data_IF_533807710128
#
_entry.id   IF_533807710128
#
_cell.length_a   1.000
_cell.length_b   1.000
_cell.length_c   1.000
_cell.angle_alpha   90.00
_cell.angle_beta   90.00
_cell.angle_gamma   90.00
#
_symmetry.space_group_name_H-M   'P 1'
#
loop_
_entity.id
_entity.type
_entity.pdbx_description
1 polymer ?
#
# COMPACT_ATOMS: atom_id res chain seq x y z
N UNK A 1 -5.39 18.41 27.86
CA UNK A 1 -5.12 18.20 26.40
C UNK A 1 -6.01 16.67 26.22
N UNK A 2 -6.89 15.83 25.93
CA UNK A 2 -6.73 14.68 25.88
C UNK A 2 -5.99 14.01 24.53
N UNK A 3 -4.89 13.35 25.03
CA UNK A 3 -4.01 12.24 24.10
C UNK A 3 -5.31 11.52 23.42
N UNK A 4 -5.34 11.86 22.17
CA UNK A 4 -6.15 11.02 21.22
C UNK A 4 -5.12 9.67 21.13
N UNK A 5 -5.63 8.57 21.45
CA UNK A 5 -5.42 6.83 21.26
C UNK A 5 -4.11 6.99 19.81
N UNK A 6 -3.59 6.39 19.86
CA UNK A 6 -2.43 6.20 18.66
C UNK A 6 -3.39 5.44 17.29
N UNK A 7 -4.39 4.50 17.65
CA UNK A 7 -5.22 4.05 16.85
C UNK A 7 -6.15 5.12 15.50
N UNK A 8 -6.53 5.99 16.15
CA UNK A 8 -6.92 7.40 15.19
C UNK A 8 -6.02 7.84 14.05
N UNK A 9 -4.49 7.49 14.15
CA UNK A 9 -3.60 7.76 12.84
C UNK A 9 -3.15 6.58 11.95
N UNK A 10 -3.08 5.24 12.47
CA UNK A 10 -3.60 4.57 11.20
C UNK A 10 -4.80 4.47 10.33
N UNK A 11 -6.13 5.02 11.16
CA UNK A 11 -7.25 5.09 10.68
C UNK A 11 -7.14 6.32 9.17
N UNK A 12 -6.81 7.14 9.29
CA UNK A 12 -6.70 8.16 8.13
C UNK A 12 -6.46 8.03 7.05
N UNK A 13 -5.27 7.05 6.78
CA UNK A 13 -5.45 6.47 4.67
C UNK A 13 -6.17 5.16 4.43
N UNK A 14 -6.72 4.71 5.04
CA UNK A 14 -7.75 3.59 5.15
C UNK A 14 -9.22 4.44 5.55
N UNK A 15 -8.95 5.88 5.83
CA UNK A 15 -10.60 6.55 6.06
C UNK A 15 -11.23 6.21 4.68
N UNK A 16 -11.04 5.85 3.57
CA UNK A 16 -12.32 5.76 2.51
C UNK A 16 -11.91 3.96 2.58
N UNK A 17 -11.62 3.39 3.29
CA UNK A 17 -11.59 2.18 3.68
C UNK A 17 -12.02 1.28 4.34
N UNK A 18 -13.25 0.87 4.27
CA UNK A 18 -13.93 -0.05 5.67
C UNK A 18 -13.10 -0.69 6.67
N UNK A 19 -13.07 -0.67 7.70
CA UNK A 19 -12.21 -1.73 8.50
C UNK A 19 -13.54 -2.65 8.59
N UNK A 20 -12.80 -3.92 8.21
CA UNK A 20 -13.67 -5.72 8.44
C UNK A 20 -13.86 -6.35 9.88
N UNK A 21 -14.62 -6.53 10.46
CA UNK A 21 -15.37 -6.82 11.09
C UNK A 21 -14.68 -8.34 11.54
N UNK A 22 -13.98 -9.04 12.66
CA UNK A 22 -12.78 -9.69 12.51
C UNK A 22 -13.56 -10.87 12.03
N UNK A 23 -15.11 -11.44 12.22
CA UNK A 23 -15.91 -12.12 11.61
C UNK A 23 -15.67 -12.48 10.14
N UNK A 24 -15.84 -11.09 9.08
CA UNK A 24 -16.06 -11.59 7.78
C UNK A 24 -14.57 -11.33 7.00
N UNK A 25 -13.71 -11.53 7.99
CA UNK A 25 -12.27 -11.56 7.51
C UNK A 25 -11.94 -12.61 6.84
N UNK A 26 -12.39 -14.32 7.40
CA UNK A 26 -12.36 -15.26 7.15
C UNK A 26 -12.88 -15.32 5.65
N UNK A 27 -14.20 -15.28 5.95
CA UNK A 27 -14.78 -15.27 4.09
C UNK A 27 -14.37 -14.62 3.05
N UNK A 28 -13.38 -13.15 2.91
CA UNK A 28 -13.16 -12.94 1.87
C UNK A 28 -11.72 -12.74 1.90
N UNK A 29 -11.10 -13.41 2.63
CA UNK A 29 -9.65 -14.28 2.42
C UNK A 29 -9.73 -15.71 1.81
N UNK A 30 -11.03 -16.46 2.04
CA UNK A 30 -11.58 -17.42 1.39
C UNK A 30 -11.64 -17.36 0.01
N UNK A 31 -12.87 -16.67 -0.28
CA UNK A 31 -13.04 -16.14 -1.75
C UNK A 31 -11.52 -15.85 -2.57
N UNK A 32 -11.27 -14.94 -1.93
CA UNK A 32 -9.87 -14.69 -2.92
C UNK A 32 -8.70 -16.25 -3.48
N UNK A 33 -8.79 -16.93 -2.67
CA UNK A 33 -8.12 -18.33 -2.61
C UNK A 33 -9.04 -19.11 -3.68
N UNK A 34 -10.04 -18.96 -3.16
CA UNK A 34 -10.90 -20.02 -3.80
C UNK A 34 -11.17 -19.22 -5.80
N UNK A 35 -10.98 -18.37 -5.96
CA UNK A 35 -10.84 -16.93 -7.27
C UNK A 35 -9.58 -17.23 -7.79
N UNK A 36 -8.78 -17.82 -7.04
CA UNK A 36 -7.39 -17.80 -7.59
C UNK A 36 -6.83 -16.38 -7.80
N UNK A 37 -7.14 -15.24 -6.92
CA UNK A 37 -6.85 -13.86 -7.02
C UNK A 37 -5.06 -13.63 -6.53
N UNK A 38 -5.08 -12.85 -7.44
CA UNK A 38 -3.08 -12.18 -6.66
C UNK A 38 -3.37 -10.93 -5.92
N UNK A 39 -3.02 -11.62 -4.79
CA UNK A 39 -2.26 -10.02 -4.32
C UNK A 39 -1.12 -9.57 -4.49
N UNK A 40 -0.77 -8.29 -4.55
CA UNK A 40 0.73 -7.59 -4.02
C UNK A 40 0.98 -7.99 -2.88
N UNK A 41 2.29 -8.49 -2.81
CA UNK A 41 2.68 -8.56 -1.21
C UNK A 41 4.15 -7.52 -1.64
N UNK A 42 4.01 -6.41 -0.32
CA UNK A 42 4.81 -5.31 -0.33
C UNK A 42 6.16 -5.51 1.06
N UNK A 43 7.31 -5.81 1.14
CA UNK A 43 7.98 -5.98 2.08
C UNK A 43 8.68 -4.92 2.46
N UNK A 44 8.85 -4.89 3.82
CA UNK A 44 9.42 -4.04 4.78
C UNK A 44 10.92 -3.54 4.14
N UNK A 45 11.44 -4.82 4.03
CA UNK A 45 12.93 -4.87 4.05
C UNK A 45 13.91 -4.48 2.59
N UNK A 46 12.87 -4.97 1.46
CA UNK A 46 13.94 -4.97 0.10
C UNK A 46 13.00 -4.26 -0.72
N UNK A 47 11.97 -3.05 -0.68
CA UNK A 47 11.16 -2.48 -1.28
C UNK A 47 10.24 -3.22 -2.36
N UNK A 48 10.92 -4.66 -2.78
CA UNK A 48 10.24 -5.21 -3.73
C UNK A 48 8.70 -6.00 -3.31
N UNK A 49 7.80 -5.70 -4.32
CA UNK A 49 6.94 -6.04 -4.66
C UNK A 49 6.48 -7.44 -5.63
N UNK A 50 5.60 -8.44 -5.01
CA UNK A 50 6.14 -9.44 -5.47
C UNK A 50 4.38 -9.90 -5.52
N UNK A 51 3.45 -10.37 -7.09
CA UNK A 51 2.43 -10.70 -7.08
C UNK A 51 2.36 -12.24 -6.66
N UNK A 52 1.70 -12.59 -5.43
CA UNK A 52 1.51 -14.09 -4.39
C UNK A 52 -0.21 -14.08 -4.52
N UNK A 53 -0.15 -15.72 -4.39
CA UNK A 53 -1.27 -15.99 -4.26
C UNK A 53 -1.68 -17.01 -3.24
N UNK A 54 -2.51 -16.53 -2.35
CA UNK A 54 -3.19 -17.48 -1.15
C UNK A 54 -3.44 -18.60 -1.74
N UNK A 55 -2.54 -19.88 -1.07
CA UNK A 55 -2.74 -21.40 -1.26
C UNK A 55 -3.21 -22.11 -0.31
N UNK A 56 -3.14 -22.04 1.05
CA UNK A 56 -3.23 -22.46 1.92
C UNK A 56 -4.16 -20.96 3.24
N UNK A 57 -4.73 -21.97 3.71
CA UNK A 57 -5.42 -20.99 5.40
C UNK A 57 -5.28 -21.84 6.46
N UNK A 58 -5.09 -21.77 7.91
CA UNK A 58 -5.42 -22.25 8.55
C UNK A 58 -6.00 -21.49 9.87
N UNK A 59 -5.91 -21.70 11.15
CA UNK A 59 -6.72 -20.59 12.17
C UNK A 59 -5.72 -19.60 12.81
N UNK A 60 -4.35 -19.52 12.19
CA UNK A 60 -3.11 -19.12 12.88
C UNK A 60 -2.29 -18.23 11.95
N UNK A 61 -2.17 -18.83 10.65
CA UNK A 61 -1.50 -18.88 9.34
C UNK A 61 -2.18 -18.76 8.14
N UNK A 62 -1.54 -18.19 7.21
CA UNK A 62 -1.99 -17.91 6.04
C UNK A 62 -0.48 -18.27 4.73
N UNK A 63 -0.89 -19.08 4.14
CA UNK A 63 0.42 -19.89 2.87
C UNK A 63 0.03 -19.04 1.80
N UNK A 64 1.02 -18.37 1.35
CA UNK A 64 1.16 -17.62 0.26
C UNK A 64 2.49 -18.56 -0.84
N UNK A 65 1.89 -18.22 -2.34
CA UNK A 65 2.90 -18.66 -3.41
C UNK A 65 2.78 -17.61 -4.12
N UNK A 66 4.02 -17.87 -4.93
CA UNK A 66 4.55 -17.11 -6.69
C UNK A 66 4.72 -17.54 -7.24
N UNK A 67 4.81 -17.54 -8.61
CA UNK A 67 5.74 -17.87 -9.65
C UNK A 67 6.97 -17.93 -9.82
N UNK A 68 7.58 -16.96 -9.07
CA UNK A 68 8.86 -16.51 -8.87
C UNK A 68 9.33 -17.34 -7.13
N UNK A 69 9.70 -18.10 -6.95
CA UNK A 69 9.83 -18.55 -5.58
C UNK A 69 10.96 -17.80 -4.72
N UNK A 70 11.91 -17.32 -5.69
CA UNK A 70 12.91 -16.51 -5.13
C UNK A 70 13.08 -15.46 -4.75
N UNK A 71 11.75 -14.75 -5.13
CA UNK A 71 11.58 -13.53 -4.84
C UNK A 71 10.10 -13.27 -3.54
N UNK A 72 10.42 -14.58 -2.75
CA UNK A 72 9.65 -14.99 -1.50
C UNK A 72 10.83 -15.24 -0.86
N UNK A 73 12.30 -15.18 -1.22
CA UNK A 73 13.54 -14.40 -0.11
C UNK A 73 13.43 -14.09 1.22
N UNK A 74 12.53 -14.03 2.07
CA UNK A 74 13.03 -13.31 3.01
C UNK A 74 13.14 -13.79 4.68
N UNK A 75 12.88 -12.49 5.27
CA UNK A 75 13.26 -12.62 6.87
C UNK A 75 12.34 -13.40 7.78
N UNK A 76 12.60 -14.18 8.89
CA UNK A 76 11.14 -14.33 9.73
C UNK A 76 11.19 -13.36 10.89
N UNK A 77 10.10 -12.49 11.00
CA UNK A 77 9.74 -11.88 11.63
C UNK A 77 9.31 -10.49 10.82
N UNK A 78 10.10 -10.13 9.65
CA UNK A 78 9.62 -9.36 8.46
C UNK A 78 8.95 -8.43 8.61
N UNK A 79 7.89 -7.72 8.26
CA UNK A 79 6.56 -7.27 8.57
C UNK A 79 6.15 -7.08 6.55
N UNK A 80 4.75 -7.57 6.26
CA UNK A 80 4.67 -7.35 5.02
C UNK A 80 3.11 -6.64 5.01
N UNK A 81 2.93 -5.77 3.97
CA UNK A 81 1.51 -5.82 3.24
C UNK A 81 1.36 -6.50 2.60
N UNK A 82 0.14 -6.75 2.53
CA UNK A 82 -0.54 -7.26 1.66
C UNK A 82 -1.85 -6.46 1.02
N UNK A 83 -1.82 -6.15 -0.62
CA UNK A 83 -2.88 -5.77 -0.84
C UNK A 83 -3.53 -6.59 -2.31
N UNK A 84 -4.80 -7.01 -2.82
CA UNK A 84 -5.82 -7.07 -3.68
C UNK A 84 -6.36 -6.30 -4.51
N UNK A 85 -6.09 -5.94 -5.14
CA UNK A 85 -6.93 -4.89 -6.10
C UNK A 85 -7.66 -5.69 -7.18
N UNK A 86 -9.32 -5.75 -6.84
CA UNK A 86 -10.07 -6.06 -7.75
C UNK A 86 -10.97 -4.82 -8.37
N UNK A 87 -11.95 -5.35 -8.86
CA UNK A 87 -12.56 -4.63 -10.09
C UNK A 87 -13.38 -3.78 -9.12
N UNK A 88 -14.68 -4.57 -8.12
CA UNK A 88 -15.44 -4.44 -7.56
C UNK A 88 -15.10 -4.06 -5.99
N UNK A 89 -13.81 -4.32 -5.48
CA UNK A 89 -13.65 -4.51 -3.92
C UNK A 89 -11.90 -4.26 -4.03
N UNK A 90 -11.33 -3.05 -3.18
CA UNK A 90 -9.82 -3.01 -3.05
C UNK A 90 -9.76 -4.24 -1.46
N UNK A 91 -8.92 -4.43 -1.12
CA UNK A 91 -8.35 -5.30 0.17
C UNK A 91 -7.31 -5.17 0.90
N UNK A 92 -6.83 -4.84 2.03
CA UNK A 92 -5.41 -4.58 2.51
C UNK A 92 -5.17 -4.96 3.68
N UNK A 93 -3.88 -6.27 4.41
CA UNK A 93 -3.60 -6.00 5.26
C UNK A 93 -2.74 -6.41 5.79
N UNK A 94 -1.97 -6.35 7.33
CA UNK A 94 -0.67 -6.63 7.48
C UNK A 94 -0.81 -7.71 7.67
N UNK A 95 0.54 -8.00 7.69
CA UNK A 95 0.99 -9.62 8.59
C UNK A 95 2.56 -9.74 8.89
N UNK A 96 2.89 -11.06 9.42
CA UNK A 96 4.41 -11.45 9.81
C UNK A 96 4.57 -12.57 9.02
N UNK A 97 6.62 -12.22 8.50
CA UNK A 97 6.64 -13.83 8.24
C UNK A 97 6.75 -14.37 9.25
N UNK A 98 6.22 -16.01 9.24
CA UNK A 98 6.58 -16.81 10.20
C UNK A 98 7.47 -17.73 9.87
N UNK A 99 7.43 -17.98 8.49
CA UNK A 99 8.29 -19.44 7.83
C UNK A 99 8.14 -19.12 6.80
N UNK A 100 9.37 -19.71 5.97
CA UNK A 100 9.59 -20.10 4.44
C UNK A 100 10.20 -21.55 4.22
N UNK A 101 9.68 -21.80 3.55
CA UNK A 101 9.99 -23.42 3.13
C UNK A 101 9.40 -23.78 1.64
N UNK A 102 9.97 -25.37 1.58
CA UNK A 102 9.55 -25.55 -0.08
C UNK A 102 8.39 -25.02 -0.70
N UNK A 103 7.11 -25.20 0.20
CA UNK A 103 5.77 -24.72 0.10
C UNK A 103 5.11 -23.59 -0.41
N UNK A 104 6.08 -22.74 0.00
CA UNK A 104 5.98 -21.15 0.06
C UNK A 104 6.28 -20.45 1.36
N UNK A 105 5.81 -18.90 1.43
CA UNK A 105 5.86 -18.04 2.82
C UNK A 105 4.72 -18.38 2.97
N UNK A 106 5.10 -18.51 4.89
CA UNK A 106 4.22 -18.53 5.61
C UNK A 106 3.85 -16.83 6.89
N UNK A 107 2.67 -16.49 6.54
CA UNK A 107 2.28 -15.15 7.04
C UNK A 107 1.40 -14.95 8.29
N UNK A 108 1.54 -14.55 9.18
CA UNK A 108 0.26 -14.47 10.41
C UNK A 108 -0.74 -14.26 9.48
N UNK A 109 -1.90 -15.04 10.55
CA UNK A 109 -3.57 -14.21 9.94
C UNK A 109 -3.76 -13.10 10.22
N UNK A 110 -4.08 -12.21 9.67
CA UNK A 110 -4.10 -10.80 9.61
C UNK A 110 -5.04 -10.66 10.83
N UNK A 111 -5.00 -9.67 11.62
CA UNK A 111 -5.96 -9.11 12.69
C UNK A 111 -6.76 -7.82 12.33
N UNK A 112 -6.54 -7.69 11.11
CA UNK A 112 -7.37 -6.37 10.90
C UNK A 112 -7.03 -6.67 9.15
N UNK A 113 -8.31 -6.24 8.79
CA UNK A 113 -8.28 -5.94 7.40
C UNK A 113 -9.31 -4.88 6.89
N UNK A 114 -8.62 -4.05 5.92
CA UNK A 114 -9.41 -2.90 5.19
C UNK A 114 -9.87 -3.44 3.68
N UNK A 115 -11.27 -2.51 3.50
CA UNK A 115 -11.61 -2.78 2.30
C UNK A 115 -12.48 -1.60 1.82
N UNK A 116 -12.33 -1.47 0.68
CA UNK A 116 -12.72 -0.32 -0.33
C UNK A 116 -13.71 -1.16 -0.97
N UNK A 117 -14.46 -0.38 -1.02
CA UNK A 117 -15.54 -0.97 -2.09
C UNK A 117 -15.50 0.54 -3.21
N UNK A 118 -16.03 0.14 -4.56
CA UNK A 118 -15.63 1.39 -5.97
C UNK A 118 -16.50 2.84 -5.38
N UNK A 119 -15.84 4.04 -5.16
CA UNK A 119 -16.70 4.77 -5.12
C UNK A 119 -16.74 5.41 -6.86
N UNK A 120 -18.06 6.77 -6.55
CA UNK A 120 -18.72 7.60 -7.88
C UNK A 120 -17.47 8.10 -8.58
N UNK A 121 -16.25 7.87 -8.01
CA UNK A 121 -15.19 8.96 -8.53
C UNK A 121 -13.88 7.88 -8.94
N UNK A 122 -13.34 8.52 -9.87
CA UNK A 122 -12.25 8.32 -10.62
C UNK A 122 -10.69 8.14 -10.10
N UNK A 123 -10.79 7.36 -8.88
CA UNK A 123 -9.39 6.55 -8.46
C UNK A 123 -9.78 5.24 -9.15
N UNK A 124 -8.25 4.64 -9.70
CA UNK A 124 -7.76 3.65 -10.43
C UNK A 124 -7.57 2.74 -9.83
N UNK A 125 -8.14 1.64 -9.46
CA UNK A 125 -7.17 0.57 -9.01
C UNK A 125 -5.89 0.29 -10.06
N UNK A 126 -5.13 0.14 -9.92
CA UNK A 126 -3.80 -0.71 -10.66
C UNK A 126 -3.80 -1.99 -10.82
N UNK A 127 -3.49 -1.75 -12.22
CA UNK A 127 -3.93 -3.36 -12.82
C UNK A 127 -1.85 -4.09 -13.10
N UNK A 128 -1.03 -3.20 -12.70
CA UNK A 128 0.36 -3.29 -12.63
C UNK A 128 0.95 -2.74 -11.79
N UNK A 129 2.07 -3.47 -10.76
CA UNK A 129 2.56 -3.01 -10.28
C UNK A 129 3.62 -1.43 -10.55
N UNK A 130 3.78 -0.65 -9.51
CA UNK A 130 4.19 0.74 -9.82
C UNK A 130 4.85 1.37 -8.74
N UNK A 131 5.99 1.79 -8.46
CA UNK A 131 7.12 2.40 -7.97
C UNK A 131 6.59 4.41 -8.09
N UNK A 132 7.01 4.61 -6.38
CA UNK A 132 6.91 6.14 -6.92
C UNK A 132 8.02 7.16 -5.96
N UNK A 133 9.27 7.64 -6.67
CA UNK A 133 9.88 8.37 -6.15
C UNK A 133 9.47 10.04 -5.60
N UNK A 134 9.31 10.52 -4.18
CA UNK A 134 9.02 11.89 -4.16
C UNK A 134 10.02 12.25 -3.87
N UNK A 135 10.42 13.56 -4.09
CA UNK A 135 11.97 14.44 -3.97
C UNK A 135 11.47 15.90 -3.68
N UNK A 136 11.62 16.33 -1.93
CA UNK A 136 11.56 17.61 -1.83
C UNK A 136 12.45 18.28 -1.90
N UNK A 137 13.15 19.48 -1.98
CA UNK A 137 14.56 19.96 -1.77
C UNK A 137 15.09 20.20 -0.28
N UNK A 138 13.96 19.76 0.84
CA UNK A 138 14.18 20.07 2.31
C UNK A 138 14.46 19.06 2.41
N UNK A 139 14.17 17.93 1.96
CA UNK A 139 14.73 16.04 2.58
C UNK A 139 16.03 16.04 1.83
N UNK A 140 16.84 15.62 2.48
CA UNK A 140 18.13 15.18 2.48
C UNK A 140 17.94 14.21 1.76
N UNK A 141 17.46 13.16 1.26
CA UNK A 141 17.04 11.51 0.55
C UNK A 141 15.75 12.15 0.24
N UNK A 142 15.85 11.29 -1.46
CA UNK A 142 13.85 10.96 -1.68
C UNK A 142 13.23 9.39 -0.90
N UNK A 143 12.30 9.75 -0.54
CA UNK A 143 11.19 9.38 -0.61
C UNK A 143 10.89 7.83 -1.42
N UNK A 144 11.02 6.67 -1.05
CA UNK A 144 10.58 5.72 -2.43
C UNK A 144 9.41 4.82 -1.61
N UNK A 145 8.32 4.64 -2.62
CA UNK A 145 7.25 4.02 -2.03
C UNK A 145 6.52 3.38 -2.78
N UNK A 146 5.42 2.31 -2.71
CA UNK A 146 4.60 1.71 -4.22
C UNK A 146 3.33 2.14 -4.30
N UNK A 147 3.00 2.72 -5.00
CA UNK A 147 2.02 3.11 -5.38
C UNK A 147 0.53 1.96 -5.43
N UNK A 148 -0.44 2.97 -4.49
CA UNK A 148 -1.64 1.61 -4.36
C UNK A 148 -2.91 2.17 -4.83
N UNK A 149 -2.99 3.41 -5.19
CA UNK A 149 -4.04 3.50 -6.24
C UNK A 149 -3.71 5.39 -7.01
N UNK A 150 -3.99 5.47 -8.35
CA UNK A 150 -3.77 6.73 -8.59
C UNK A 150 -5.63 6.80 -9.14
N UNK A 151 -5.81 8.73 -9.06
CA UNK A 151 -6.64 9.21 -10.03
C UNK A 151 -6.50 10.25 -10.98
N UNK A 152 -6.82 9.96 -12.05
CA UNK A 152 -6.35 10.96 -12.86
C UNK A 152 -8.00 11.58 -13.65
N UNK A 153 -8.33 12.67 -12.66
CA UNK A 153 -9.60 13.56 -13.09
C UNK A 153 -9.40 14.91 -13.34
N UNK A 154 -9.57 15.60 -14.66
CA UNK A 154 -9.20 16.92 -14.46
C UNK A 154 -8.04 17.41 -13.89
N UNK A 155 -8.42 18.69 -12.97
CA UNK A 155 -6.77 19.22 -12.24
C UNK A 155 -7.29 18.38 -10.97
N UNK A 156 -8.13 17.15 -10.69
CA UNK A 156 -8.01 16.39 -8.90
C UNK A 156 -7.14 14.87 -9.58
N UNK A 157 -5.65 15.21 -9.95
CA UNK A 157 -4.77 13.82 -10.21
C UNK A 157 -4.08 13.96 -8.75
N UNK A 158 -4.07 12.46 -8.31
CA UNK A 158 -3.79 11.91 -6.95
C UNK A 158 -2.66 10.85 -6.75
N UNK A 159 -2.61 10.15 -5.79
CA UNK A 159 -1.93 8.82 -5.74
C UNK A 159 -1.70 8.46 -3.88
N UNK A 160 -1.94 7.26 -3.56
CA UNK A 160 -1.63 6.77 -2.73
C UNK A 160 -0.09 6.00 -2.71
N UNK A 161 0.57 5.71 -1.44
CA UNK A 161 1.95 5.45 -1.62
C UNK A 161 2.07 4.96 -0.47
N UNK A 162 2.79 3.31 -0.56
CA UNK A 162 3.29 2.75 0.73
C UNK A 162 4.89 2.69 1.08
N UNK A 163 5.46 3.47 1.80
CA UNK A 163 6.79 3.42 2.28
C UNK A 163 7.39 3.27 3.04
N UNK A 164 8.45 2.79 3.19
CA UNK A 164 8.91 1.91 4.74
C UNK A 164 9.10 3.30 5.61
N UNK A 165 8.54 3.33 6.83
CA UNK A 165 9.05 3.95 7.74
C UNK A 165 10.55 3.44 8.89
N UNK A 166 11.30 4.00 8.88
CA UNK A 166 12.51 3.56 9.96
C UNK A 166 12.58 4.36 11.00
N UNK A 167 11.71 5.42 11.16
CA UNK A 167 11.60 6.16 12.25
C UNK A 167 11.49 7.44 12.02
N UNK A 168 12.98 7.73 11.06
CA UNK A 168 13.53 8.79 10.69
C UNK A 168 13.23 9.54 9.70
N UNK A 169 11.63 8.74 9.23
CA UNK A 169 10.95 9.57 8.19
C UNK A 169 10.11 11.63 8.39
N UNK A 170 10.75 12.32 8.06
CA UNK A 170 10.40 13.52 8.56
C UNK A 170 9.59 14.25 7.50
N UNK A 171 8.37 14.57 7.54
CA UNK A 171 7.65 14.73 6.59
C UNK A 171 6.58 16.15 7.07
N UNK A 172 5.95 16.97 6.62
CA UNK A 172 4.99 18.01 6.75
C UNK A 172 3.99 17.88 5.67
N UNK A 173 2.27 17.77 6.64
CA UNK A 173 1.50 18.46 4.67
C UNK A 173 1.77 19.69 4.34
N UNK A 174 1.29 19.43 3.21
CA UNK A 174 1.39 20.35 2.18
C UNK A 174 2.96 20.72 1.34
N UNK A 175 3.48 20.05 2.47
CA UNK A 175 5.11 19.89 1.54
C UNK A 175 5.06 19.52 0.31
N UNK A 176 5.68 20.07 -1.16
CA UNK A 176 5.57 20.30 -2.38
C UNK A 176 6.92 19.55 -2.46
N UNK A 177 7.01 18.87 -3.72
CA UNK A 177 8.21 18.45 -4.31
C UNK A 177 7.60 17.52 -5.89
N UNK A 178 8.96 17.31 -6.06
CA UNK A 178 9.30 16.12 -7.26
C UNK A 178 8.48 15.02 -7.64
N UNK A 179 7.78 14.52 -8.41
CA UNK A 179 6.92 13.06 -7.85
C UNK A 179 7.86 12.17 -9.37
N UNK A 180 7.97 10.91 -9.37
CA UNK A 180 8.13 10.15 -10.65
C UNK A 180 7.25 9.08 -10.20
N UNK A 181 6.69 9.17 -10.98
CA UNK A 181 6.25 7.42 -11.10
C UNK A 181 6.67 6.11 -12.04
N UNK A 182 7.27 5.15 -11.85
CA UNK A 182 7.62 4.18 -12.39
C UNK A 182 6.84 2.85 -12.68
N UNK A 183 6.50 2.36 -14.03
CA UNK A 183 6.08 0.87 -13.69
C UNK A 183 6.68 -0.12 -13.46
N UNK A 184 6.69 -1.67 -13.99
CA UNK A 184 7.18 -2.58 -14.26
C UNK A 184 7.53 -2.30 -15.15
N UNK A 185 7.51 -2.32 -16.59
CA UNK A 185 7.72 -2.06 -17.72
C UNK A 185 8.42 -1.27 -18.02
N UNK A 186 9.18 -0.11 -17.22
CA UNK A 186 10.02 0.91 -16.58
C UNK A 186 9.65 1.72 -17.63
N UNK A 187 8.52 2.03 -18.46
CA UNK A 187 8.21 3.22 -18.38
C UNK A 187 7.90 4.43 -17.32
N UNK A 188 8.02 5.76 -17.43
CA UNK A 188 7.91 6.55 -16.18
C UNK A 188 7.29 8.07 -16.56
N UNK A 189 6.38 8.39 -15.24
CA UNK A 189 5.93 9.80 -15.58
C UNK A 189 6.93 10.89 -14.24
N UNK A 190 6.50 11.81 -15.06
CA UNK A 190 7.27 12.91 -13.92
C UNK A 190 6.32 14.08 -13.69
N UNK A 191 6.00 14.68 -12.68
CA UNK A 191 5.13 15.94 -12.09
C UNK A 191 5.76 16.38 -11.12
N UNK A 192 4.65 17.62 -10.32
CA UNK A 192 5.21 18.01 -9.11
C UNK A 192 3.87 17.51 -8.44
N UNK A 193 4.48 16.93 -7.02
CA UNK A 193 3.15 16.62 -6.22
C UNK A 193 3.13 17.10 -4.36
N UNK A 194 2.14 17.46 -4.25
CA UNK A 194 1.39 17.76 -2.89
C UNK A 194 1.30 16.71 -1.65
N UNK A 195 2.19 16.84 -0.72
CA UNK A 195 1.59 15.67 0.33
C UNK A 195 0.82 16.51 0.75
N UNK A 196 -0.60 15.24 0.78
CA UNK A 196 -1.92 16.19 1.38
C UNK A 196 -2.24 14.81 2.60
N UNK A 197 -1.61 14.10 3.13
CA UNK A 197 -2.07 12.90 4.14
C UNK A 197 -0.60 12.15 4.27
N UNK A 198 -0.12 12.02 5.48
CA UNK A 198 0.87 10.78 6.12
C UNK A 198 -0.14 10.26 7.60
N UNK A 199 0.33 8.64 7.24
CA UNK A 199 -0.24 8.06 8.36
C UNK A 199 0.74 7.03 8.72
N UNK A 200 0.95 6.56 9.81
CA UNK A 200 1.61 5.80 10.48
C UNK A 200 0.95 4.22 10.39
N UNK A 201 1.09 3.30 9.99
CA UNK A 201 0.84 1.84 9.85
C UNK A 201 1.81 1.01 10.45
N UNK A 202 1.37 -0.03 11.64
CA UNK A 202 1.94 -0.83 13.11
C UNK A 202 0.84 -1.82 13.18
N UNK A 203 1.43 -2.98 13.38
CA UNK A 203 0.74 -4.25 13.65
C UNK A 203 0.60 -4.61 15.22
N UNK A 204 0.78 -3.35 16.15
CA UNK A 204 0.51 -3.55 17.49
C UNK A 204 0.42 -2.33 17.76
N UNK A 205 -1.26 -3.09 18.33
CA UNK A 205 -1.71 -1.93 18.98
C UNK A 205 -1.64 -2.09 20.55
N UNK A 206 -0.94 -1.85 21.53
CA UNK A 206 -1.35 -1.80 22.69
C UNK A 206 -1.94 -0.62 23.74
N UNK A 207 -3.04 -0.98 24.49
CA UNK A 207 -3.64 -0.17 24.81
C UNK A 207 -2.94 0.01 26.29
N UNK A 208 -1.86 0.60 26.58
CA UNK A 208 -0.59 0.77 27.47
C UNK A 208 -0.26 2.28 27.55
N UNK A 209 0.03 3.16 28.38
CA UNK A 209 0.33 4.21 28.16
C UNK A 209 1.74 4.44 28.21
N UNK A 210 2.86 3.35 28.16
CA UNK A 210 3.82 3.05 27.78
C UNK A 210 3.82 2.21 26.12
N UNK A 211 4.27 2.79 25.68
CA UNK A 211 4.53 2.24 24.24
C UNK A 211 6.24 2.51 23.09
N UNK A 212 7.04 1.82 23.88
CA UNK A 212 7.97 1.67 22.67
C UNK A 212 7.80 1.15 21.23
N UNK A 213 7.24 1.79 20.64
CA UNK A 213 7.42 1.48 18.93
C UNK A 213 8.51 1.28 18.91
N UNK A 214 8.69 0.14 18.58
CA UNK A 214 10.20 -0.40 17.47
C UNK A 214 10.04 0.47 16.27
N UNK A 215 11.40 1.05 16.11
CA UNK A 215 11.53 1.60 14.60
C UNK A 215 11.18 1.23 13.45
N UNK A 216 9.87 0.04 13.16
CA UNK A 216 9.68 -0.69 12.03
C UNK A 216 8.22 -0.41 11.39
N UNK A 217 8.65 -0.14 10.45
CA UNK A 217 6.47 0.02 9.96
C UNK A 217 6.22 0.42 8.32
N UNK A 218 5.30 0.73 8.59
CA UNK A 218 4.81 1.33 6.77
C UNK A 218 3.94 2.57 6.93
N UNK A 219 4.78 3.65 6.22
CA UNK A 219 3.89 5.10 6.25
C UNK A 219 3.49 5.13 4.63
N UNK A 220 1.98 5.08 5.12
CA UNK A 220 1.10 5.63 3.83
C UNK A 220 0.85 7.15 3.46
N UNK A 221 1.19 7.82 2.41
CA UNK A 221 1.56 8.98 2.01
C UNK A 221 0.77 8.60 1.09
N UNK A 222 -0.23 10.05 0.91
CA UNK A 222 -1.21 10.76 -0.21
C UNK A 222 -0.57 11.62 -0.58
N UNK A 223 -1.13 12.41 -1.71
CA UNK A 223 -0.32 12.56 -2.69
C UNK A 223 -1.51 13.53 -3.95
N UNK A 224 -1.46 15.06 -3.69
CA UNK A 224 -2.12 15.52 -5.00
C UNK A 224 -1.13 16.08 -6.04
N UNK A 225 -1.31 15.70 -7.20
CA UNK A 225 -0.57 16.10 -8.43
C UNK A 225 -0.73 17.43 -8.68
N UNK A 226 0.13 18.27 -8.85
CA UNK A 226 0.11 19.62 -9.78
C UNK A 226 0.36 19.56 -10.88
N UNK A 227 -0.85 19.91 -11.47
CA UNK A 227 -0.92 20.09 -12.98
C UNK A 227 -0.70 22.02 -13.52
N UNK A 228 0.29 21.96 -14.24
CA UNK A 228 0.50 22.91 -14.77
C UNK A 228 -0.72 24.03 -15.76
N UNK A 229 -0.85 22.42 -16.47
CA UNK A 229 -2.03 22.92 -17.78
C UNK A 229 -3.00 21.63 -17.83
N UNK A 230 -3.71 21.11 -18.79
CA UNK A 230 -4.65 20.35 -18.66
C UNK A 230 -3.51 19.08 -19.95
N UNK A 231 -2.51 19.70 -20.61
CA UNK A 231 -1.50 19.05 -21.58
C UNK A 231 -0.95 18.17 -20.17
N UNK A 232 -0.05 18.50 -19.57
CA UNK A 232 0.14 17.59 -18.10
C UNK A 232 -0.54 16.42 -17.70
N UNK A 233 -1.86 16.65 -17.63
CA UNK A 233 -3.61 16.16 -16.73
C UNK A 233 -2.82 14.67 -18.42
N UNK A 234 -3.17 15.32 -19.06
CA UNK A 234 -3.39 14.37 -20.07
C UNK A 234 -2.45 13.11 -20.48
N UNK A 235 -0.82 13.78 -20.38
CA UNK A 235 0.30 12.74 -20.27
C UNK A 235 0.17 11.73 -18.84
N UNK A 236 -0.71 12.37 -17.62
CA UNK A 236 -0.59 11.16 -16.74
C UNK A 236 -1.49 10.03 -17.54
N UNK A 237 -3.10 10.40 -18.09
CA UNK A 237 -3.40 9.57 -18.33
C UNK A 237 -3.33 8.33 -19.34
N UNK A 238 -2.21 9.39 -20.42
CA UNK A 238 -1.29 8.04 -21.35
C UNK A 238 -0.11 7.36 -20.85
N UNK A 239 0.33 7.56 -19.79
CA UNK A 239 0.89 7.13 -18.87
C UNK A 239 0.12 5.81 -18.05
N UNK A 240 -0.66 5.71 -17.80
CA UNK A 240 -1.91 4.99 -16.94
C UNK A 240 -2.28 4.14 -17.74
N UNK A 241 -2.77 4.50 -19.28
CA UNK A 241 -3.06 3.33 -20.48
C UNK A 241 -2.55 2.02 -19.76
N UNK A 242 -3.40 0.98 -20.12
CA UNK A 242 -3.04 -0.37 -19.75
C UNK A 242 -2.85 -0.81 -18.04
N UNK A 243 -2.42 0.24 -17.15
CA UNK A 243 -2.07 0.65 -16.27
C UNK A 243 -3.51 0.43 -14.85
N UNK A 244 -4.44 0.67 -15.70
CA UNK A 244 -5.49 0.80 -14.53
C UNK A 244 -6.61 0.38 -15.38
N UNK A 245 -7.51 0.05 -14.87
CA UNK A 245 -8.86 -0.68 -14.87
C UNK A 245 -9.48 0.44 -16.28
N UNK A 246 -10.20 -0.07 -17.32
CA UNK A 246 -10.85 0.98 -17.88
C UNK A 246 -12.29 0.70 -17.69
N UNK A 247 -12.74 1.97 -17.64
CA UNK A 247 -13.82 2.49 -17.09
C UNK A 247 -15.23 2.28 -17.72
#
# INVERSE_FOLDING_TARGET
MINKPLYEHAQELFLSWNTVDSEDIPELLIELRLQHRYLTLFREQTALTQQIAITKMTATSIQINTDNPLSLLGQIGEKVLCVYYGTDQSLGFLSTIRAIDASGMHIDYPKQLWLRNTRKHERFSLTVNMTAYWSNPQLNEPIYGQVMDVSYGGFMGGMHMATYDDGKLNIHLHEQGEIILLKSDRSSWKSRAELRRSALVTQNLSDSDDVTIGPNGFALLGFAFIFEDKQQSETLKQFLEGSIEPL
#
